data_IF_999575885947
#
_entry.id   IF_999575885947
#
_cell.length_a   1.000
_cell.length_b   1.000
_cell.length_c   1.000
_cell.angle_alpha   90.00
_cell.angle_beta   90.00
_cell.angle_gamma   90.00
#
_symmetry.space_group_name_H-M   'P 1'
#
loop_
_entity.id
_entity.type
_entity.pdbx_description
1 polymer ?
#
# COMPACT_ATOMS: atom_id res chain seq x y z
N UNK A 1 -8.30 0.12 14.31
CA UNK A 1 -7.81 -1.22 12.89
C UNK A 1 -6.55 -0.64 12.39
N UNK A 2 -5.72 -1.47 13.14
CA UNK A 2 -4.21 -1.32 12.20
C UNK A 2 -3.93 -1.72 11.10
N UNK A 3 -3.52 -1.04 9.91
CA UNK A 3 -3.49 -0.83 8.33
C UNK A 3 -2.81 -2.65 8.72
N UNK A 4 -3.00 -3.42 8.43
CA UNK A 4 -2.18 -4.68 7.94
C UNK A 4 -1.53 -4.81 6.56
N UNK A 5 0.40 -5.05 6.59
CA UNK A 5 0.93 -5.51 5.39
C UNK A 5 -0.21 -6.23 4.27
N UNK A 6 -0.81 -6.56 4.78
CA UNK A 6 -1.69 -7.54 3.62
C UNK A 6 -2.71 -6.35 2.72
N UNK A 7 -3.54 -5.93 3.98
CA UNK A 7 -4.19 -4.70 2.95
C UNK A 7 -4.02 -3.87 2.67
N UNK A 8 -2.36 -3.50 2.70
CA UNK A 8 -1.58 -2.49 1.99
C UNK A 8 -0.95 -3.23 0.58
N UNK A 9 -0.59 -4.19 0.79
CA UNK A 9 0.03 -5.24 -0.96
C UNK A 9 -1.88 -5.48 -1.79
N UNK A 10 -3.16 -5.65 -0.96
CA UNK A 10 -4.24 -5.87 -1.86
C UNK A 10 -4.53 -4.56 -2.09
N UNK A 11 -4.09 -3.47 -2.02
CA UNK A 11 -4.65 -2.18 -2.37
C UNK A 11 -4.00 -2.14 -3.57
N UNK A 12 -2.79 -1.82 -3.56
CA UNK A 12 -1.42 -1.68 -4.73
C UNK A 12 -2.07 -2.85 -5.73
N UNK A 13 -2.24 -4.47 -5.38
CA UNK A 13 -2.89 -5.01 -6.42
C UNK A 13 -4.27 -4.65 -7.21
N UNK A 14 -5.07 -4.24 -6.34
CA UNK A 14 -6.12 -3.14 -7.47
C UNK A 14 -5.86 -2.34 -8.29
N UNK A 15 -5.00 -1.27 -7.64
CA UNK A 15 -4.32 -0.05 -8.26
C UNK A 15 -3.79 -0.75 -9.22
N UNK A 16 -3.24 -1.71 -9.56
CA UNK A 16 -2.06 -2.29 -10.92
C UNK A 16 -3.05 -2.77 -11.67
N UNK A 17 -4.45 -3.71 -11.35
CA UNK A 17 -5.45 -4.22 -12.27
C UNK A 17 -6.61 -3.04 -12.90
N UNK A 18 -6.24 -1.60 -11.80
CA UNK A 18 -6.59 -0.86 -12.58
C UNK A 18 -6.55 0.05 -13.63
N UNK A 19 -4.97 0.02 -13.23
CA UNK A 19 -4.07 0.36 -15.11
C UNK A 19 -3.54 -0.29 -15.71
N UNK A 20 -4.10 -1.78 -15.64
CA UNK A 20 -4.01 -2.83 -16.56
C UNK A 20 -5.00 -2.73 -17.82
N UNK A 21 -6.65 -2.35 -16.84
CA UNK A 21 -7.55 -1.69 -17.39
C UNK A 21 -7.96 -0.76 -17.94
N UNK A 22 -6.92 0.31 -17.97
CA UNK A 22 -7.06 1.51 -18.46
C UNK A 22 -6.42 1.57 -19.62
N UNK A 23 -7.36 1.90 -20.82
CA UNK A 23 -6.60 1.64 -22.45
C UNK A 23 -5.82 3.05 -22.69
N UNK A 24 -4.94 2.83 -23.55
CA UNK A 24 -4.24 3.23 -23.99
C UNK A 24 -4.31 5.42 -24.07
N UNK A 25 -5.40 5.54 -25.13
CA UNK A 25 -5.08 5.92 -25.60
C UNK A 25 -5.71 7.56 -24.49
N UNK A 26 -6.80 7.45 -23.66
CA UNK A 26 -7.58 8.72 -22.85
C UNK A 26 -6.87 8.47 -21.21
N UNK A 27 -6.23 7.51 -20.92
CA UNK A 27 -6.03 8.10 -19.19
C UNK A 27 -4.32 8.02 -18.88
N UNK A 28 -3.66 8.75 -20.10
CA UNK A 28 -2.24 8.95 -19.91
C UNK A 28 -1.44 9.81 -18.83
N UNK A 29 -2.07 10.45 -18.45
CA UNK A 29 -2.48 11.60 -16.81
C UNK A 29 -2.34 10.71 -16.04
N UNK A 30 -3.99 9.34 -16.09
CA UNK A 30 -4.54 9.06 -15.07
C UNK A 30 -3.48 7.60 -14.39
N UNK A 31 -2.93 7.11 -15.45
CA UNK A 31 -1.77 6.16 -15.72
C UNK A 31 -1.03 6.68 -15.39
N UNK A 32 -0.35 7.81 -15.07
CA UNK A 32 0.67 8.29 -14.24
C UNK A 32 0.88 8.72 -12.92
N UNK A 33 -0.34 8.99 -12.38
CA UNK A 33 -0.75 9.07 -11.06
C UNK A 33 -0.92 8.02 -10.66
N UNK A 34 -1.30 7.10 -10.82
CA UNK A 34 -1.54 5.59 -10.13
C UNK A 34 0.10 4.84 -10.34
N UNK A 35 0.71 4.80 -11.08
CA UNK A 35 2.14 4.63 -10.84
C UNK A 35 2.90 5.54 -9.81
N UNK A 36 2.53 6.70 -9.64
CA UNK A 36 3.63 7.50 -8.92
C UNK A 36 2.67 7.03 -6.62
N UNK A 37 1.33 6.94 -6.83
CA UNK A 37 0.90 6.13 -5.66
C UNK A 37 1.46 5.04 -5.71
N UNK A 38 1.56 4.17 -6.09
CA UNK A 38 2.35 2.54 -6.59
C UNK A 38 3.95 2.82 -6.02
N UNK A 39 4.51 4.20 -6.93
CA UNK A 39 6.11 3.91 -6.09
C UNK A 39 5.56 4.80 -4.59
N UNK A 40 5.08 5.14 -4.22
CA UNK A 40 4.69 6.11 -3.11
C UNK A 40 4.60 4.51 -1.98
N UNK A 41 3.77 4.09 -2.58
CA UNK A 41 3.68 2.99 -1.54
C UNK A 41 4.46 1.92 -1.24
N UNK A 42 5.33 1.43 -2.68
CA UNK A 42 6.82 0.45 -2.37
C UNK A 42 7.72 1.01 -2.15
N UNK A 43 7.78 2.78 -1.34
CA UNK A 43 8.65 3.09 -0.66
C UNK A 43 9.41 2.36 0.03
N UNK A 44 10.18 2.56 0.65
CA UNK A 44 11.22 2.00 1.62
C UNK A 44 10.51 2.56 2.95
N UNK A 45 10.66 3.80 3.42
CA UNK A 45 10.06 4.22 4.21
C UNK A 45 8.86 4.46 4.68
N UNK A 46 7.87 4.01 3.85
CA UNK A 46 6.16 3.96 3.60
C UNK A 46 6.15 2.25 4.37
N UNK A 47 6.79 1.52 3.84
CA UNK A 47 7.10 0.05 3.60
C UNK A 47 8.01 0.09 5.71
N UNK A 48 8.61 0.79 5.70
CA UNK A 48 9.32 0.73 6.87
C UNK A 48 7.89 0.90 8.03
N UNK A 49 7.67 2.30 7.74
CA UNK A 49 6.09 2.64 8.99
C UNK A 49 5.34 1.88 8.67
N UNK A 50 4.31 0.99 7.89
CA UNK A 50 3.76 -0.58 7.76
C UNK A 50 4.43 -1.49 8.56
N UNK A 51 5.88 -1.69 8.51
CA UNK A 51 6.13 -2.52 9.83
C UNK A 51 6.79 -2.55 10.80
N UNK A 52 6.89 -1.12 11.18
CA UNK A 52 6.73 -0.63 12.30
C UNK A 52 5.52 -1.14 13.41
N UNK A 53 4.49 -0.28 12.31
CA UNK A 53 3.32 -0.57 12.85
C UNK A 53 2.88 -1.76 13.61
N UNK A 54 3.23 -2.69 12.49
CA UNK A 54 2.80 -3.76 12.76
C UNK A 54 3.35 -4.85 13.97
N UNK A 55 4.70 -4.61 14.28
CA UNK A 55 5.94 -5.08 14.79
C UNK A 55 5.55 -5.43 16.09
N UNK A 56 4.79 -3.68 16.39
CA UNK A 56 4.67 -3.33 17.73
C UNK A 56 3.61 -3.20 18.72
N UNK A 57 2.49 -3.69 17.56
CA UNK A 57 1.35 -3.96 18.26
C UNK A 57 1.18 -5.50 18.94
N UNK A 58 1.67 -6.72 18.51
CA UNK A 58 1.66 -7.87 19.07
C UNK A 58 2.77 -7.91 21.04
N UNK A 59 3.36 -6.88 20.61
CA UNK A 59 4.11 -6.26 22.58
C UNK A 59 2.88 -5.63 23.43
N UNK A 60 2.22 -4.75 22.59
CA UNK A 60 1.23 -4.48 23.37
C UNK A 60 -0.09 -5.20 23.87
N UNK A 61 -0.22 -5.54 23.85
CA UNK A 61 -1.39 -7.11 24.10
C UNK A 61 -0.39 -7.83 24.93
N UNK A 62 0.68 -7.96 24.67
CA UNK A 62 1.28 -8.39 26.10
C UNK A 62 1.46 -7.95 27.34
N UNK A 63 1.40 -5.82 27.21
CA UNK A 63 1.68 -5.59 28.53
C UNK A 63 0.16 -5.20 28.68
N UNK A 64 -1.04 -5.67 28.59
CA UNK A 64 -2.40 -5.53 28.84
C UNK A 64 -2.66 -6.66 30.01
N UNK A 65 -2.04 -7.52 29.99
CA UNK A 65 -2.40 -8.69 31.22
C UNK A 65 -1.43 -8.73 31.93
#
# INVERSE_FOLDING_TARGET
MPVRKQDTQRALHLLEEYRSKLSQTEDRQLRSSIERVINIFQSNLFQALIVTSSQIWPYIYLLIE
#
